data_IF_931711199883
#
_entry.id   IF_931711199883
#
_cell.length_a   1.000
_cell.length_b   1.000
_cell.length_c   1.000
_cell.angle_alpha   90.00
_cell.angle_beta   90.00
_cell.angle_gamma   90.00
#
_symmetry.space_group_name_H-M   'P 1'
#
loop_
_entity.id
_entity.type
_entity.pdbx_description
1 polymer ?
#
# COMPACT_ATOMS: atom_id res chain seq x y z
N UNK A 1 -16.92 -5.89 17.23
CA UNK A 1 -16.15 -4.81 17.16
C UNK A 1 -15.30 -5.34 15.97
N UNK A 2 -14.87 -3.57 15.25
CA UNK A 2 -14.11 -3.95 13.98
C UNK A 2 -12.80 -4.48 14.22
N UNK A 3 -12.09 -5.25 14.24
CA UNK A 3 -10.39 -5.38 14.62
C UNK A 3 -9.55 -4.67 13.79
N UNK A 4 -9.20 -4.09 14.59
CA UNK A 4 -7.91 -3.00 14.06
C UNK A 4 -6.95 -3.71 13.76
N UNK A 5 -6.77 -3.67 12.74
CA UNK A 5 -5.41 -4.13 12.24
C UNK A 5 -4.15 -2.83 11.80
N UNK A 6 -3.65 -2.85 12.93
CA UNK A 6 -2.99 -1.57 12.59
C UNK A 6 -1.94 -1.50 11.58
N UNK A 7 -1.26 -2.86 10.89
CA UNK A 7 -0.20 -2.53 9.80
C UNK A 7 -0.88 -1.77 8.38
N UNK A 8 -2.78 -2.47 8.48
CA UNK A 8 -3.23 -2.29 7.28
C UNK A 8 -3.72 -0.30 7.40
N UNK A 9 -4.49 0.22 8.96
CA UNK A 9 -3.97 1.09 8.94
C UNK A 9 -3.03 2.07 9.01
N UNK A 10 -1.58 1.90 8.86
CA UNK A 10 -0.54 2.39 8.67
C UNK A 10 -0.37 2.32 6.99
N UNK A 11 -0.61 1.84 6.10
CA UNK A 11 -0.32 1.50 4.63
C UNK A 11 -1.86 2.31 4.28
N UNK A 12 -3.10 2.29 5.06
CA UNK A 12 -3.95 3.38 4.36
C UNK A 12 -3.94 4.54 4.73
N UNK A 13 -3.16 4.93 5.47
CA UNK A 13 -2.88 6.89 5.80
C UNK A 13 -1.93 6.58 4.68
N UNK A 14 -1.31 5.96 4.14
CA UNK A 14 -0.67 6.45 2.60
C UNK A 14 -1.16 6.26 1.19
N UNK A 15 -1.25 4.75 1.24
CA UNK A 15 -2.10 4.34 -0.07
C UNK A 15 -3.78 4.09 0.15
N UNK A 16 -4.28 4.51 -1.03
CA UNK A 16 -5.72 4.02 -1.51
C UNK A 16 -6.02 3.24 -2.09
N UNK A 17 -6.54 1.86 -2.37
CA UNK A 17 -6.59 0.83 -3.05
C UNK A 17 -7.98 1.03 -3.86
N UNK A 18 -7.88 0.59 -5.05
CA UNK A 18 -9.47 0.73 -5.56
C UNK A 18 -9.56 0.18 -6.57
N UNK A 19 -10.46 -1.07 -6.48
CA UNK A 19 -10.05 -2.48 -7.50
C UNK A 19 -8.69 -2.64 -7.77
N UNK A 20 -8.48 -2.54 -9.40
CA UNK A 20 -7.16 -2.75 -9.52
C UNK A 20 -6.15 -1.82 -9.62
N UNK A 21 -6.62 -0.79 -8.50
CA UNK A 21 -5.47 0.95 -8.80
C UNK A 21 -5.18 1.05 -7.35
N UNK A 22 -3.86 1.26 -6.92
CA UNK A 22 -3.37 1.80 -5.87
C UNK A 22 -2.92 3.19 -6.17
N UNK A 23 -3.32 4.02 -5.53
CA UNK A 23 -3.04 5.83 -5.61
C UNK A 23 -2.12 6.50 -4.33
N UNK A 24 -1.43 7.08 -4.51
CA UNK A 24 -0.81 7.52 -2.91
C UNK A 24 -2.14 8.67 -3.10
N UNK A 25 -1.76 8.96 -1.28
CA UNK A 25 -3.02 9.88 -1.40
C UNK A 25 -1.94 11.20 -1.02
N UNK A 26 -0.93 11.58 -0.57
CA UNK A 26 -0.30 12.40 -1.49
C UNK A 26 -0.06 13.19 -2.69
N UNK A 27 0.13 12.60 -3.42
CA UNK A 27 0.19 13.01 -4.92
C UNK A 27 -1.08 12.49 -5.96
N UNK A 28 -1.75 11.84 -5.46
CA UNK A 28 -3.19 11.14 -6.56
C UNK A 28 -2.26 10.56 -7.70
N UNK A 29 -0.89 10.18 -7.87
CA UNK A 29 -0.77 9.11 -8.89
C UNK A 29 -1.06 7.89 -8.26
N UNK A 30 -1.14 6.88 -9.59
CA UNK A 30 -1.73 5.97 -9.59
C UNK A 30 -0.88 4.85 -10.19
N UNK A 31 -1.07 3.45 -9.76
CA UNK A 31 -0.22 2.27 -10.56
C UNK A 31 -1.65 1.17 -10.43
N UNK A 32 -0.97 0.49 -11.48
CA UNK A 32 -1.97 -0.49 -11.92
C UNK A 32 -1.13 -1.86 -11.14
N UNK A 33 -2.09 -2.76 -10.70
CA UNK A 33 -1.73 -4.36 -10.22
C UNK A 33 -1.12 -4.75 -11.13
N UNK A 34 -0.99 -4.81 -12.26
CA UNK A 34 -0.20 -5.73 -13.17
C UNK A 34 1.25 -5.06 -13.83
N UNK A 35 1.18 -3.64 -13.07
CA UNK A 35 2.70 -2.93 -12.78
C UNK A 35 3.27 -3.56 -12.05
N UNK A 36 4.59 -4.23 -12.04
CA UNK A 36 5.77 -5.07 -11.64
C UNK A 36 6.78 -3.87 -10.84
N UNK A 37 6.63 -2.99 -11.63
CA UNK A 37 7.61 -1.56 -11.32
C UNK A 37 7.51 -1.44 -9.71
N UNK A 38 8.19 -0.09 -9.53
CA UNK A 38 8.64 0.42 -8.11
C UNK A 38 7.65 1.69 -8.54
N UNK A 39 6.28 1.86 -7.52
CA UNK A 39 5.80 3.40 -7.42
C UNK A 39 6.67 4.54 -8.03
N UNK A 40 5.94 4.91 -8.82
CA UNK A 40 6.23 6.15 -9.33
C UNK A 40 5.94 7.41 -8.80
N UNK A 41 5.95 8.27 -7.71
CA UNK A 41 5.94 9.19 -7.15
C UNK A 41 5.67 10.92 -7.69
N UNK A 42 5.46 11.63 -7.85
CA UNK A 42 5.39 12.91 -8.57
C UNK A 42 6.44 13.36 -7.64
N UNK A 43 7.17 14.29 -8.26
CA UNK A 43 8.39 15.09 -7.82
C UNK A 43 8.72 15.58 -6.47
N UNK A 44 7.31 16.09 -6.04
CA UNK A 44 7.43 17.36 -5.01
C UNK A 44 6.69 16.04 -4.03
N UNK A 45 6.53 14.62 -4.07
CA UNK A 45 5.48 14.03 -3.27
C UNK A 45 6.00 14.37 -1.85
N UNK A 46 5.24 14.69 -0.76
CA UNK A 46 5.38 14.79 0.70
C UNK A 46 6.15 12.94 1.18
N UNK A 47 5.38 12.24 0.31
CA UNK A 47 5.29 10.74 0.68
C UNK A 47 6.74 10.10 -0.06
N UNK A 48 7.43 10.54 -1.12
CA UNK A 48 8.32 9.98 -1.44
C UNK A 48 9.51 9.62 -0.86
N UNK A 49 10.06 8.24 -0.97
CA UNK A 49 11.06 7.82 -0.53
C UNK A 49 12.47 7.57 -1.40
N UNK A 50 13.21 7.61 -0.65
CA UNK A 50 14.90 7.53 -1.64
C UNK A 50 14.96 6.14 -1.91
N UNK A 51 14.40 5.24 -1.29
CA UNK A 51 14.03 3.81 -1.68
C UNK A 51 12.95 3.46 -2.77
N UNK A 52 12.83 2.79 -3.41
CA UNK A 52 11.39 1.73 -4.18
C UNK A 52 10.81 1.63 -2.94
N UNK A 53 9.56 1.73 -3.87
CA UNK A 53 8.14 1.57 -2.60
C UNK A 53 7.26 0.82 -3.42
N UNK A 54 7.05 -0.48 -3.15
CA UNK A 54 5.81 -1.39 -3.27
C UNK A 54 4.36 -1.87 -3.28
N UNK A 55 3.70 -0.66 -3.24
CA UNK A 55 2.64 -0.75 -2.71
C UNK A 55 1.82 -1.82 -2.43
N UNK A 56 1.80 -3.12 -3.86
CA UNK A 56 1.57 -3.84 -3.64
C UNK A 56 1.55 -4.98 -2.80
N UNK A 57 2.82 -5.01 -2.94
CA UNK A 57 4.04 -6.03 -2.25
C UNK A 57 4.06 -6.35 -0.83
N UNK A 58 3.97 -4.94 -0.21
CA UNK A 58 3.62 -4.63 1.11
C UNK A 58 2.02 -4.41 1.50
N UNK A 59 1.19 -4.40 0.72
CA UNK A 59 -0.29 -4.97 1.18
C UNK A 59 -0.73 -6.17 0.97
N UNK A 60 0.05 -7.18 0.23
CA UNK A 60 0.36 -8.56 0.08
C UNK A 60 0.21 -9.11 1.97
N UNK A 61 1.53 -8.73 2.08
CA UNK A 61 2.38 -9.12 2.80
C UNK A 61 1.92 -8.71 4.33
N UNK A 62 1.37 -7.68 4.46
CA UNK A 62 0.36 -6.74 5.47
C UNK A 62 -1.14 -8.41 5.54
N UNK A 63 -1.60 -8.67 4.48
CA UNK A 63 -2.42 -9.61 4.49
C UNK A 63 -2.31 -11.26 4.59
N UNK A 64 -0.82 -11.72 4.50
CA UNK A 64 -0.53 -12.74 4.41
C UNK A 64 -0.79 -13.18 5.79
N UNK A 65 0.19 -11.72 6.68
CA UNK A 65 0.51 -11.51 7.87
C UNK A 65 -0.99 -12.03 8.33
N UNK A 66 -1.62 -11.02 8.42
CA UNK A 66 -2.90 -10.79 9.24
C UNK A 66 -3.74 -12.58 9.08
N UNK A 67 -4.07 -13.08 7.85
CA UNK A 67 -4.47 -14.69 7.64
C UNK A 67 -3.94 -15.97 8.70
N UNK A 68 -2.47 -15.60 8.72
CA UNK A 68 -1.47 -16.14 9.30
C UNK A 68 -1.75 -16.34 10.89
N UNK A 69 -1.71 -14.55 11.40
CA UNK A 69 -2.06 -14.68 12.73
C UNK A 69 -3.17 -14.99 13.33
N UNK A 70 -4.08 -15.32 12.37
CA UNK A 70 -5.43 -15.47 12.92
C UNK A 70 -5.98 -17.10 12.65
N UNK A 71 -4.97 -17.75 12.09
CA UNK A 71 -5.00 -20.01 11.70
C UNK A 71 -4.37 -20.22 12.82
N UNK A 72 -3.60 -19.62 13.90
CA UNK A 72 -2.75 -20.03 15.28
C UNK A 72 -3.76 -19.62 16.42
#
# INVERSE_FOLDING_TARGET
>A
MPTIYFPLQIWNKYWRFEGPLVSCRYCGLVQHFADATAFSHERNCKFIRIYAQFPFRELSSIIERKIHDKTF
#
